data_IF_053386076000
#
_entry.id   IF_053386076000
#
_cell.length_a   1.000
_cell.length_b   1.000
_cell.length_c   1.000
_cell.angle_alpha   90.00
_cell.angle_beta   90.00
_cell.angle_gamma   90.00
#
_symmetry.space_group_name_H-M   'P 1'
#
loop_
_entity.id
_entity.type
_entity.pdbx_description
1 polymer ?
#
# COMPACT_ATOMS: atom_id res chain seq x y z
N UNK A 1 -21.72 11.40 6.00
CA UNK A 1 -20.85 10.93 4.88
C UNK A 1 -20.39 9.57 5.01
N UNK A 2 -21.17 7.99 4.85
CA UNK A 2 -20.20 7.18 4.76
C UNK A 2 -18.80 6.74 4.05
N UNK A 3 -17.92 5.83 4.52
CA UNK A 3 -16.96 5.38 3.58
C UNK A 3 -17.11 5.03 2.10
N UNK A 4 -18.54 4.38 1.58
CA UNK A 4 -18.48 4.24 0.46
C UNK A 4 -19.35 5.55 -0.50
N UNK A 5 -20.30 6.34 0.28
CA UNK A 5 -20.62 7.91 -0.43
C UNK A 5 -19.26 8.29 -1.06
N UNK A 6 -18.66 8.39 0.53
CA UNK A 6 -16.86 9.14 0.37
C UNK A 6 -16.46 8.40 -1.15
N UNK A 7 -16.14 7.11 -1.25
CA UNK A 7 -15.63 6.58 -1.93
C UNK A 7 -16.14 6.73 -3.85
N UNK A 8 -17.48 6.83 -3.73
CA UNK A 8 -18.06 7.26 -4.60
C UNK A 8 -18.16 9.16 -5.19
N UNK A 9 -18.08 9.39 -4.27
CA UNK A 9 -17.63 11.20 -4.50
C UNK A 9 -16.14 10.98 -5.36
N UNK A 10 -15.07 10.40 -5.06
CA UNK A 10 -14.43 10.36 -5.27
C UNK A 10 -14.25 10.10 -6.76
N UNK A 11 -14.27 8.87 -6.70
CA UNK A 11 -14.76 8.22 -7.97
C UNK A 11 -15.17 9.24 -9.50
N UNK A 12 -16.52 10.57 -8.74
CA UNK A 12 -17.01 11.19 -9.04
C UNK A 12 -16.12 12.36 -9.87
N UNK A 13 -14.85 12.53 -8.63
CA UNK A 13 -13.91 13.40 -8.74
C UNK A 13 -12.65 13.49 -10.23
N UNK A 14 -12.95 12.39 -10.48
CA UNK A 14 -11.54 11.69 -10.99
C UNK A 14 -10.48 10.56 -10.51
N UNK A 15 -10.83 10.26 -9.18
CA UNK A 15 -9.96 8.98 -8.69
C UNK A 15 -9.95 7.69 -9.47
N UNK A 16 -9.03 6.76 -9.51
CA UNK A 16 -9.25 5.82 -10.27
C UNK A 16 -8.09 5.12 -10.36
N UNK A 17 -7.34 5.27 -9.19
CA UNK A 17 -6.10 4.51 -9.18
C UNK A 17 -6.43 4.17 -7.22
N UNK A 18 -5.69 3.02 -6.75
CA UNK A 18 -5.03 2.81 -5.72
C UNK A 18 -3.82 1.83 -5.84
N UNK A 19 -2.62 2.40 -5.33
CA UNK A 19 -1.80 1.10 -5.13
C UNK A 19 -1.76 0.91 -6.79
N UNK A 20 -1.26 -0.62 -7.52
CA UNK A 20 -1.15 -0.53 -8.62
C UNK A 20 -2.47 -1.23 -9.16
N UNK A 21 -3.61 -0.92 -8.64
CA UNK A 21 -4.68 -1.35 -9.21
C UNK A 21 -5.50 -0.21 -9.78
N UNK A 22 -5.79 -0.43 -11.16
CA UNK A 22 -6.97 0.13 -11.94
C UNK A 22 -8.51 0.54 -11.52
N UNK A 23 -8.98 1.61 -11.36
CA UNK A 23 -10.59 1.06 -11.13
C UNK A 23 -11.73 1.47 -12.29
N UNK A 24 -11.53 0.92 -13.61
CA UNK A 24 -12.69 1.33 -14.79
C UNK A 24 -14.03 1.16 -13.95
N UNK A 25 -14.80 1.89 -14.73
CA UNK A 25 -16.34 2.32 -14.52
C UNK A 25 -16.40 1.90 -15.86
N UNK A 26 -17.41 0.75 -15.51
CA UNK A 26 -18.04 -0.28 -17.00
C UNK A 26 -18.82 0.33 -18.07
N UNK A 27 -19.56 1.64 -18.01
CA UNK A 27 -19.93 2.60 -18.90
C UNK A 27 -19.06 3.23 -19.39
N UNK A 28 -17.99 3.49 -19.27
CA UNK A 28 -16.77 3.61 -19.54
C UNK A 28 -16.65 3.56 -21.02
N UNK A 29 -16.82 2.03 -21.36
CA UNK A 29 -16.33 0.97 -22.08
C UNK A 29 -17.24 0.86 -23.13
N UNK A 30 -16.59 1.30 -24.18
CA UNK A 30 -17.37 1.05 -25.50
C UNK A 30 -18.66 -0.50 -25.75
N UNK A 31 -18.39 -1.63 -25.20
CA UNK A 31 -19.21 -2.82 -24.74
C UNK A 31 -19.07 -3.06 -23.83
N UNK A 32 -20.33 -2.31 -23.04
CA UNK A 32 -19.81 -2.27 -21.27
C UNK A 32 -20.27 -3.79 -20.86
N UNK A 33 -19.15 -4.38 -19.66
CA UNK A 33 -19.80 -5.74 -19.25
C UNK A 33 -21.47 -5.48 -18.35
N UNK A 34 -21.62 -6.27 -17.82
CA UNK A 34 -22.87 -6.46 -16.91
C UNK A 34 -22.47 -6.28 -15.57
N UNK A 35 -21.61 -5.30 -15.47
CA UNK A 35 -21.16 -5.01 -14.23
C UNK A 35 -21.01 -3.42 -14.12
N UNK A 36 -21.05 -2.54 -12.58
CA UNK A 36 -20.89 -1.28 -12.67
C UNK A 36 -19.36 -1.08 -12.97
N UNK A 37 -18.80 -1.64 -11.92
CA UNK A 37 -16.79 -1.68 -12.31
C UNK A 37 -16.22 -2.51 -12.67
N UNK A 38 -14.90 -2.34 -12.88
CA UNK A 38 -13.80 -3.16 -13.28
C UNK A 38 -12.66 -2.55 -12.48
N UNK A 39 -11.98 -4.12 -11.79
CA UNK A 39 -10.48 -3.64 -11.32
C UNK A 39 -9.29 -4.54 -12.42
N UNK A 40 -8.54 -4.13 -12.77
CA UNK A 40 -7.32 -4.54 -13.43
C UNK A 40 -5.77 -4.18 -12.32
N UNK A 41 -4.50 -4.89 -12.58
CA UNK A 41 -3.37 -4.25 -12.65
C UNK A 41 -3.04 -3.01 -13.83
N UNK A 42 -2.68 -1.72 -13.12
CA UNK A 42 -2.50 -0.82 -14.24
C UNK A 42 -2.26 -1.20 -15.12
N UNK A 43 -1.15 -1.38 -15.39
CA UNK A 43 -0.21 -1.98 -16.44
C UNK A 43 -1.47 -2.72 -17.24
N UNK A 44 -2.39 -3.28 -17.07
CA UNK A 44 -3.23 -4.14 -17.87
C UNK A 44 -4.53 -3.30 -18.36
N UNK A 45 -4.39 -2.40 -18.56
CA UNK A 45 -5.67 -1.61 -18.51
C UNK A 45 -5.92 -1.93 -20.26
N UNK A 46 -5.14 -1.55 -21.17
CA UNK A 46 -5.19 -1.52 -22.03
C UNK A 46 -5.97 -2.89 -23.09
N UNK A 47 -5.55 -3.90 -22.42
CA UNK A 47 -6.12 -5.39 -22.68
C UNK A 47 -7.09 -5.32 -22.14
N UNK A 48 -7.38 -5.07 -21.26
CA UNK A 48 -9.29 -5.00 -20.12
C UNK A 48 -9.62 -4.16 -21.18
N UNK A 49 -9.67 -2.98 -21.35
CA UNK A 49 -11.07 -2.26 -21.82
C UNK A 49 -10.72 -2.39 -23.31
N UNK A 50 -9.48 -3.22 -24.48
CA UNK A 50 -9.98 -3.48 -25.80
C UNK A 50 -10.84 -4.82 -26.13
N UNK A 51 -10.82 -5.57 -25.31
CA UNK A 51 -11.72 -6.97 -25.11
C UNK A 51 -13.17 -6.40 -24.05
N UNK A 52 -13.32 -5.47 -23.40
CA UNK A 52 -14.90 -5.07 -23.06
C UNK A 52 -14.98 -5.97 -21.88
N UNK A 53 -13.70 -5.56 -21.01
CA UNK A 53 -13.65 -6.62 -19.44
C UNK A 53 -13.23 -7.64 -19.55
N UNK A 54 -13.57 -8.49 -20.80
CA UNK A 54 -13.24 -10.24 -21.07
C UNK A 54 -11.62 -10.55 -21.89
N UNK A 55 -10.84 -10.17 -21.30
CA UNK A 55 -9.26 -10.20 -22.13
C UNK A 55 -8.72 -11.61 -22.24
N UNK A 56 -8.50 -12.24 -22.93
CA UNK A 56 -8.20 -14.03 -23.01
C UNK A 56 -6.81 -14.08 -22.73
N UNK A 57 -6.87 -14.85 -21.99
CA UNK A 57 -5.71 -15.77 -20.82
C UNK A 57 -5.60 -14.37 -19.57
N UNK A 58 -6.55 -13.89 -19.17
CA UNK A 58 -7.08 -13.71 -17.72
C UNK A 58 -7.85 -14.07 -16.75
N UNK A 59 -7.63 -13.92 -15.53
CA UNK A 59 -8.26 -14.70 -14.56
C UNK A 59 -9.29 -13.57 -14.17
N UNK A 60 -10.64 -14.23 -14.51
CA UNK A 60 -11.91 -13.45 -14.29
C UNK A 60 -12.38 -13.81 -12.43
N UNK A 61 -13.44 -12.57 -11.88
CA UNK A 61 -14.35 -13.57 -10.77
C UNK A 61 -14.72 -11.99 -10.63
N UNK A 62 -15.92 -12.26 -9.71
CA UNK A 62 -17.01 -11.05 -9.36
C UNK A 62 -17.13 -11.25 -8.28
N UNK A 63 -16.12 -11.85 -7.76
CA UNK A 63 -16.06 -12.26 -5.69
C UNK A 63 -15.30 -11.22 -5.48
N UNK A 64 -15.54 -10.08 -4.82
CA UNK A 64 -14.55 -8.63 -4.20
C UNK A 64 -13.81 -9.37 -3.22
N UNK A 65 -13.96 -10.76 -2.20
CA UNK A 65 -13.05 -11.21 -1.45
C UNK A 65 -11.89 -12.00 -1.99
N UNK A 66 -11.79 -12.43 -3.58
CA UNK A 66 -11.29 -13.18 -4.35
C UNK A 66 -9.74 -11.85 -4.19
N UNK A 67 -9.96 -10.55 -4.17
CA UNK A 67 -8.86 -9.90 -4.13
C UNK A 67 -7.50 -10.19 -3.04
N UNK A 68 -8.22 -11.02 -1.98
CA UNK A 68 -7.30 -11.22 -0.63
C UNK A 68 -5.97 -12.56 -1.29
N UNK A 69 -6.96 -13.28 -2.09
CA UNK A 69 -6.09 -14.47 -2.91
C UNK A 69 -5.18 -13.84 -3.71
N UNK A 70 -5.41 -13.05 -4.77
CA UNK A 70 -5.20 -12.65 -5.72
C UNK A 70 -3.85 -11.69 -5.46
N UNK A 71 -4.02 -11.21 -4.00
CA UNK A 71 -2.88 -10.05 -3.49
C UNK A 71 -1.70 -10.62 -2.54
N UNK A 72 -2.05 -12.18 -2.42
CA UNK A 72 -1.41 -12.53 -1.28
C UNK A 72 0.18 -12.87 -2.01
N UNK A 73 0.41 -13.72 -3.23
CA UNK A 73 1.28 -13.67 -3.70
C UNK A 73 1.94 -12.74 -4.76
N UNK A 74 2.83 -12.42 -5.40
CA UNK A 74 3.60 -12.05 -6.50
C UNK A 74 3.39 -13.05 -7.74
N UNK A 75 3.48 -12.21 -8.81
CA UNK A 75 3.66 -13.58 -10.47
C UNK A 75 4.93 -14.66 -10.44
N UNK A 76 6.20 -14.19 -9.90
CA UNK A 76 6.85 -15.32 -9.22
C UNK A 76 6.86 -16.26 -8.28
N UNK A 77 5.38 -16.00 -7.42
CA UNK A 77 5.33 -16.85 -6.25
C UNK A 77 5.89 -16.36 -5.07
N UNK A 78 6.50 -15.16 -5.11
CA UNK A 78 6.90 -14.67 -3.70
C UNK A 78 5.56 -14.60 -3.07
N UNK A 79 6.01 -14.74 -1.43
CA UNK A 79 4.73 -14.09 -0.57
C UNK A 79 5.10 -12.54 -0.39
N UNK A 80 3.68 -12.04 -0.59
CA UNK A 80 3.42 -10.40 -0.52
C UNK A 80 2.99 -9.73 0.89
N UNK A 81 4.47 -10.17 1.90
CA UNK A 81 4.12 -10.09 3.37
C UNK A 81 3.54 -8.45 3.58
N UNK A 82 3.88 -7.28 2.92
CA UNK A 82 3.02 -6.17 2.93
C UNK A 82 2.29 -5.80 1.85
N UNK A 83 0.67 -5.76 1.66
CA UNK A 83 0.10 -5.81 1.06
C UNK A 83 0.55 -4.39 -0.43
N UNK A 84 1.39 -3.39 0.13
CA UNK A 84 1.72 -2.30 -0.72
C UNK A 84 3.27 -2.56 -1.19
N UNK A 85 3.39 -3.74 -1.45
CA UNK A 85 4.52 -4.35 -1.78
C UNK A 85 4.03 -4.10 -3.97
N UNK A 86 5.27 -3.48 -4.52
CA UNK A 86 5.36 -2.73 -5.99
C UNK A 86 4.93 -3.96 -7.00
N UNK A 87 4.65 -5.52 -6.56
CA UNK A 87 4.41 -6.35 -7.50
C UNK A 87 3.39 -7.81 -7.55
N UNK A 88 2.43 -6.58 -7.10
CA UNK A 88 0.90 -6.95 -7.47
C UNK A 88 1.22 -8.25 -8.69
N UNK A 89 0.33 -9.56 -8.76
CA UNK A 89 0.44 -10.12 -10.03
C UNK A 89 -0.31 -9.96 -10.69
N UNK A 90 0.06 -9.67 -12.01
CA UNK A 90 -0.78 -9.06 -13.61
C UNK A 90 -2.28 -10.29 -14.18
N UNK A 91 -2.82 -9.76 -14.90
CA UNK A 91 -3.56 -10.92 -15.53
C UNK A 91 -4.75 -11.53 -15.28
N UNK A 92 -5.55 -10.23 -14.40
CA UNK A 92 -6.85 -10.63 -13.58
C UNK A 92 -8.05 -9.25 -13.84
N UNK A 93 -8.85 -9.95 -13.85
CA UNK A 93 -10.24 -8.98 -13.88
C UNK A 93 -11.43 -9.00 -12.84
N UNK A 94 -11.86 -7.93 -11.99
CA UNK A 94 -12.19 -8.04 -11.51
C UNK A 94 -14.08 -7.48 -12.02
N UNK A 95 -14.82 -8.31 -11.94
CA UNK A 95 -16.58 -7.67 -12.09
C UNK A 95 -17.21 -7.50 -11.00
N UNK A 96 -17.39 -6.14 -11.06
CA UNK A 96 -17.87 -5.55 -9.54
C UNK A 96 -19.34 -4.86 -9.39
N UNK A 97 -20.61 -5.41 -9.37
CA UNK A 97 -21.96 -5.20 -9.46
C UNK A 97 -22.04 -3.53 -9.18
N UNK A 98 -21.30 -3.27 -7.76
CA UNK A 98 -21.77 -1.78 -7.17
C UNK A 98 -20.63 -1.36 -6.65
N UNK A 99 -20.84 -0.24 -5.73
CA UNK A 99 -19.77 0.80 -5.47
C UNK A 99 -19.77 0.04 -3.93
N UNK A 100 -20.27 -0.65 -2.89
CA UNK A 100 -19.80 -1.77 -2.00
C UNK A 100 -18.90 -2.83 -2.35
N UNK A 101 -19.10 -3.25 -3.67
CA UNK A 101 -18.57 -4.43 -3.83
C UNK A 101 -17.32 -3.75 -4.54
N UNK A 102 -16.83 -3.34 -4.76
CA UNK A 102 -15.52 -1.49 -5.06
C UNK A 102 -14.95 -1.76 -3.68
N UNK A 103 -15.27 -1.15 -3.11
CA UNK A 103 -15.07 -0.18 -1.79
C UNK A 103 -14.82 -2.00 -0.92
N UNK A 104 -15.19 -2.92 -1.05
CA UNK A 104 -15.05 -4.40 -0.37
C UNK A 104 -13.86 -5.14 -0.68
N UNK A 105 -13.77 -4.92 -2.35
CA UNK A 105 -12.50 -5.35 -3.09
C UNK A 105 -10.92 -4.56 -3.02
N UNK A 106 -11.50 -3.20 -2.73
CA UNK A 106 -10.20 -2.34 -2.50
C UNK A 106 -9.94 -2.69 -1.12
N UNK A 107 -10.38 -2.92 0.14
CA UNK A 107 -10.43 -3.47 1.35
C UNK A 107 -9.42 -4.92 1.73
N UNK A 108 -9.94 -5.42 0.41
CA UNK A 108 -9.08 -6.40 0.33
C UNK A 108 -7.89 -7.23 -0.14
N UNK A 109 -7.62 -6.21 -1.06
CA UNK A 109 -6.74 -5.43 -1.51
C UNK A 109 -5.44 -5.12 -0.95
N UNK A 110 -6.01 -3.80 -0.30
CA UNK A 110 -5.02 -2.30 0.70
C UNK A 110 -5.82 -2.71 1.91
N UNK A 111 -5.90 -3.66 2.68
CA UNK A 111 -6.48 -3.56 4.24
C UNK A 111 -6.57 -2.33 4.51
N UNK A 112 -7.52 -1.56 5.41
CA UNK A 112 -7.72 -0.31 5.82
C UNK A 112 -7.10 0.71 4.99
N UNK A 113 -6.09 0.97 4.01
CA UNK A 113 -5.64 1.81 3.36
C UNK A 113 -6.58 2.93 2.96
N UNK A 114 -7.49 3.04 2.95
CA UNK A 114 -8.88 4.04 2.48
C UNK A 114 -9.55 4.29 3.82
N UNK A 115 -9.41 4.21 4.67
CA UNK A 115 -10.13 4.07 5.89
C UNK A 115 -8.86 5.30 6.42
N UNK A 116 -7.42 4.87 6.59
CA UNK A 116 -6.33 5.63 7.15
C UNK A 116 -6.45 6.67 6.08
N UNK A 117 -6.59 7.07 4.76
CA UNK A 117 -6.21 7.41 4.16
C UNK A 117 -7.43 9.31 4.19
N UNK A 118 -8.58 8.67 3.83
CA UNK A 118 -9.92 9.77 5.28
C UNK A 118 -9.40 9.97 6.51
N UNK A 119 -8.97 9.39 7.44
CA UNK A 119 -8.43 10.09 8.55
C UNK A 119 -7.73 11.01 8.30
N UNK A 120 -6.65 10.70 7.86
CA UNK A 120 -5.63 11.81 7.11
C UNK A 120 -6.50 13.06 6.78
N UNK A 121 -7.30 13.01 5.68
CA UNK A 121 -7.90 14.26 4.98
C UNK A 121 -8.49 14.85 6.24
N UNK A 122 -9.36 14.11 6.88
CA UNK A 122 -9.96 15.14 8.42
C UNK A 122 -8.70 15.42 9.75
N UNK A 123 -7.67 15.16 9.48
CA UNK A 123 -6.70 15.56 10.49
C UNK A 123 -6.70 15.04 12.02
N UNK A 124 -7.44 13.33 11.71
CA UNK A 124 -8.21 12.80 12.67
C UNK A 124 -6.51 11.16 12.89
N UNK A 125 -6.38 11.21 12.03
CA UNK A 125 -5.41 10.28 12.07
C UNK A 125 -4.19 10.13 13.08
N UNK A 126 -3.92 9.53 13.79
CA UNK A 126 -3.18 9.00 14.49
C UNK A 126 -2.00 8.05 13.94
N UNK A 127 -0.79 9.11 14.20
CA UNK A 127 0.38 8.81 13.89
C UNK A 127 1.74 8.13 14.71
N UNK A 128 2.17 7.36 14.62
CA UNK A 128 3.08 6.95 15.98
C UNK A 128 4.03 6.74 15.56
N UNK A 129 4.96 7.22 16.42
CA UNK A 129 6.35 7.84 16.10
C UNK A 129 7.26 5.81 16.27
N UNK A 130 8.31 6.25 15.72
CA UNK A 130 9.43 4.79 15.66
C UNK A 130 9.53 4.45 17.07
N UNK A 131 10.03 5.19 17.80
CA UNK A 131 10.16 4.98 19.53
C UNK A 131 9.25 4.26 20.24
N UNK A 132 7.79 4.83 19.74
CA UNK A 132 6.75 4.44 20.21
C UNK A 132 6.17 3.11 19.72
N UNK A 133 6.65 2.56 18.39
CA UNK A 133 6.20 1.07 18.10
C UNK A 133 7.53 0.20 18.93
N UNK A 134 8.68 0.43 18.39
CA UNK A 134 10.02 -0.34 19.61
C UNK A 134 9.60 -0.10 20.49
N UNK A 135 9.24 0.31 21.22
CA UNK A 135 9.26 0.43 23.02
C UNK A 135 8.30 -0.50 23.45
N UNK A 136 7.12 -1.15 22.19
CA UNK A 136 6.00 -2.35 23.02
C UNK A 136 6.47 -3.76 22.45
N UNK A 137 7.84 -3.62 21.51
CA UNK A 137 8.24 -4.94 20.90
C UNK A 137 8.97 -5.69 22.57
N UNK A 138 8.43 -7.36 22.89
CA UNK A 138 8.77 -7.68 23.59
C UNK A 138 9.60 -8.87 23.01
N UNK A 139 10.00 -10.08 24.00
CA UNK A 139 10.84 -11.25 23.68
C UNK A 139 11.94 -11.09 22.58
N UNK A 140 12.03 -11.66 21.52
CA UNK A 140 13.70 -10.85 20.57
C UNK A 140 13.04 -10.14 20.39
N UNK A 141 12.31 -9.27 20.21
CA UNK A 141 12.10 -8.02 19.64
C UNK A 141 12.52 -6.96 20.49
N UNK A 142 12.48 -7.01 21.99
CA UNK A 142 13.06 -5.93 22.61
C UNK A 142 14.08 -5.30 22.05
N UNK A 143 14.95 -6.11 22.08
CA UNK A 143 16.00 -5.68 21.21
C UNK A 143 16.21 -4.58 20.33
N UNK A 144 15.24 -4.54 19.15
CA UNK A 144 14.82 -3.73 18.26
C UNK A 144 14.80 -2.07 18.52
N UNK A 145 14.60 -1.92 19.87
CA UNK A 145 14.68 -0.66 20.74
C UNK A 145 15.50 0.14 20.88
N UNK A 146 17.04 -0.94 20.83
CA UNK A 146 17.90 -0.04 20.75
C UNK A 146 18.80 0.47 19.94
N UNK A 147 18.20 0.66 18.88
CA UNK A 147 18.54 0.60 17.41
C UNK A 147 18.66 2.52 17.37
N UNK A 148 19.78 3.08 17.33
CA UNK A 148 20.50 4.39 17.11
C UNK A 148 19.20 4.75 16.06
N UNK A 149 19.08 6.49 16.22
CA UNK A 149 18.49 7.89 15.32
C UNK A 149 19.48 7.00 13.98
N UNK A 150 20.60 7.22 13.69
CA UNK A 150 21.86 7.08 12.57
C UNK A 150 21.59 5.64 11.85
N UNK A 151 21.41 4.48 12.92
CA UNK A 151 20.69 3.16 12.13
C UNK A 151 19.14 3.36 11.91
N UNK A 152 18.45 3.68 12.61
CA UNK A 152 17.31 3.80 12.13
C UNK A 152 17.12 4.63 10.74
N UNK A 153 17.64 5.84 10.80
CA UNK A 153 17.30 6.31 9.39
C UNK A 153 18.37 5.59 7.82
N UNK A 154 19.18 4.75 8.18
CA UNK A 154 20.11 4.01 7.57
C UNK A 154 18.61 3.03 6.97
N UNK A 155 18.54 2.28 7.63
CA UNK A 155 17.39 1.10 7.51
C UNK A 155 16.03 1.68 6.37
N UNK A 156 15.69 3.19 7.07
CA UNK A 156 14.78 3.93 6.07
C UNK A 156 15.23 3.58 4.24
N UNK A 157 16.22 4.29 4.20
CA UNK A 157 16.56 3.96 3.13
C UNK A 157 17.25 3.02 2.36
N UNK A 158 17.03 1.95 3.17
CA UNK A 158 17.16 -0.22 2.82
C UNK A 158 16.32 -0.35 2.68
N UNK A 159 15.23 -0.09 3.37
CA UNK A 159 13.93 -1.26 3.92
C UNK A 159 12.90 -0.25 3.03
N UNK A 160 12.66 0.84 3.25
CA UNK A 160 11.57 1.72 2.67
C UNK A 160 11.56 1.83 1.31
N UNK A 161 10.31 2.46 0.75
CA UNK A 161 10.15 3.35 -0.47
C UNK A 161 10.10 2.38 -2.28
N UNK A 162 9.11 2.74 -2.88
CA UNK A 162 9.67 2.06 -3.96
C UNK A 162 10.60 1.33 -4.89
N UNK A 163 12.00 1.93 -4.49
CA UNK A 163 13.37 1.20 -4.37
C UNK A 163 13.11 0.10 -3.80
N UNK A 164 12.43 -0.29 -3.04
CA UNK A 164 12.44 -1.33 -1.87
C UNK A 164 11.27 -1.98 -1.65
N UNK A 165 10.66 -2.23 -2.78
CA UNK A 165 9.31 -2.63 -3.14
C UNK A 165 8.41 -2.34 -2.44
N UNK A 166 8.02 -0.85 -1.38
CA UNK A 166 7.33 -0.57 -0.56
C UNK A 166 6.52 0.77 -0.92
N UNK A 167 5.42 0.54 -1.22
CA UNK A 167 4.19 2.26 -2.14
C UNK A 167 3.49 2.90 -1.39
N UNK A 168 4.31 2.85 0.28
CA UNK A 168 3.92 3.77 1.27
C UNK A 168 4.06 4.78 1.40
N UNK A 169 3.49 5.87 1.52
CA UNK A 169 3.85 7.29 2.23
C UNK A 169 4.32 6.94 3.36
N UNK A 170 5.42 7.29 4.34
CA UNK A 170 5.82 7.21 5.30
C UNK A 170 5.48 8.48 6.32
N UNK A 171 4.44 8.07 6.83
CA UNK A 171 4.30 9.12 7.99
C UNK A 171 4.92 9.24 9.43
N UNK A 172 4.97 8.51 9.70
CA UNK A 172 5.89 8.61 11.07
C UNK A 172 6.71 9.06 10.75
N UNK A 173 7.28 9.00 12.11
CA UNK A 173 8.99 9.78 12.66
C UNK A 173 9.78 9.15 13.73
N UNK A 174 11.04 9.02 13.58
CA UNK A 174 11.79 8.73 14.76
C UNK A 174 11.19 8.85 16.12
N UNK A 175 10.94 9.89 16.57
CA UNK A 175 10.37 10.48 17.85
C UNK A 175 9.47 11.87 17.49
N UNK A 176 9.23 12.51 18.43
CA UNK A 176 8.57 13.85 18.87
C UNK A 176 9.55 15.15 17.96
N UNK A 177 10.81 14.81 17.89
CA UNK A 177 11.65 15.69 17.82
C UNK A 177 13.04 15.35 16.37
N UNK A 178 12.53 14.38 16.15
CA UNK A 178 13.82 13.58 14.58
C UNK A 178 13.14 13.40 13.76
N UNK A 179 12.75 14.18 12.94
CA UNK A 179 12.01 13.75 11.59
C UNK A 179 13.01 12.43 10.72
N UNK A 180 12.05 12.21 10.19
CA UNK A 180 12.99 11.05 9.18
C UNK A 180 13.91 12.35 8.14
N UNK A 181 14.91 12.06 7.89
CA UNK A 181 15.68 11.96 6.72
C UNK A 181 15.58 12.17 5.27
N UNK A 182 16.28 13.31 4.50
CA UNK A 182 15.37 13.49 3.22
C UNK A 182 16.27 12.36 2.46
N UNK A 183 15.39 11.17 2.01
CA UNK A 183 15.08 10.18 0.87
C UNK A 183 14.59 10.18 0.06
N UNK A 184 14.73 8.91 -1.10
CA UNK A 184 13.76 8.13 -1.99
C UNK A 184 12.26 8.02 -0.78
N UNK A 185 12.19 7.15 0.29
CA UNK A 185 11.54 6.76 1.06
C UNK A 185 10.87 7.73 1.33
N UNK A 186 11.49 8.44 2.35
CA UNK A 186 11.02 9.88 2.69
C UNK A 186 10.01 10.80 1.79
N UNK A 187 10.26 11.06 0.90
CA UNK A 187 10.05 12.00 -0.38
C UNK A 187 8.55 11.32 -0.78
N UNK A 188 8.63 9.91 -1.52
CA UNK A 188 7.23 8.86 -2.03
C UNK A 188 6.12 9.69 -1.09
N UNK A 189 5.17 9.83 -1.88
CA UNK A 189 4.07 10.62 -1.74
C UNK A 189 2.81 9.26 -1.35
N UNK A 190 3.15 8.48 -2.15
CA UNK A 190 2.33 6.84 -2.20
C UNK A 190 1.32 6.49 -2.90
N UNK A 191 1.79 6.93 -3.92
CA UNK A 191 1.09 6.95 -5.62
C UNK A 191 2.18 6.19 -6.15
N UNK A 192 1.63 5.34 -7.09
CA UNK A 192 2.52 5.12 -8.11
C UNK A 192 2.99 6.06 -9.29
N UNK A 193 3.83 5.29 -10.15
CA UNK A 193 4.69 6.50 -11.17
C UNK A 193 3.25 6.11 -11.89
N UNK A 194 3.20 7.70 -12.06
CA UNK A 194 3.06 8.61 -13.49
C UNK A 194 2.05 9.22 -13.46
N UNK A 195 0.76 8.96 -12.17
CA UNK A 195 -0.17 9.91 -12.04
C UNK A 195 0.24 11.21 -10.99
N UNK A 196 -0.48 12.33 -10.94
CA UNK A 196 -0.67 13.40 -10.23
C UNK A 196 -1.30 12.92 -9.51
N UNK A 197 -1.42 13.84 -7.99
CA UNK A 197 -1.83 14.00 -6.69
C UNK A 197 -3.71 13.79 -6.98
N UNK A 198 -4.09 14.23 -8.48
CA UNK A 198 -5.84 14.47 -7.76
C UNK A 198 -6.22 13.35 -8.54
N UNK A 199 -5.88 11.73 -8.59
CA UNK A 199 -6.21 10.46 -9.46
C UNK A 199 -6.33 9.57 -8.63
N UNK A 200 -5.64 9.47 -7.82
CA UNK A 200 -5.01 8.17 -7.20
C UNK A 200 -5.01 8.40 -5.59
N UNK A 201 -5.50 7.67 -4.69
CA UNK A 201 -5.51 7.19 -3.47
C UNK A 201 -4.19 6.58 -2.54
N UNK A 202 -3.51 7.22 -1.92
CA UNK A 202 -2.20 6.91 -1.80
C UNK A 202 -1.91 5.80 -0.57
N UNK A 203 -1.05 5.09 -0.84
CA UNK A 203 -1.05 3.97 0.23
C UNK A 203 -0.19 4.49 1.42
N UNK A 204 -0.69 4.84 2.58
CA UNK A 204 -0.37 5.06 3.89
C UNK A 204 0.45 4.13 4.92
N UNK A 205 1.52 5.06 5.41
CA UNK A 205 2.31 4.14 6.13
C UNK A 205 2.60 5.22 7.38
N UNK A 206 1.51 4.82 8.58
CA UNK A 206 1.14 5.52 9.66
C UNK A 206 1.74 5.28 10.92
N UNK A 207 2.71 4.10 10.90
CA UNK A 207 3.50 3.08 11.57
C UNK A 207 4.98 2.44 11.42
N UNK A 208 5.55 2.27 11.19
CA UNK A 208 6.75 1.04 10.92
C UNK A 208 6.36 -0.38 10.70
N UNK A 209 6.02 -1.21 9.98
CA UNK A 209 5.53 -2.49 9.60
C UNK A 209 6.48 -3.17 10.54
N UNK A 210 5.91 -4.77 11.28
CA UNK A 210 6.68 -5.59 11.69
C UNK A 210 8.00 -6.13 11.09
N UNK A 211 7.98 -5.70 9.90
CA UNK A 211 8.96 -6.14 9.01
C UNK A 211 10.28 -4.86 8.99
N UNK A 212 10.18 -3.93 9.20
CA UNK A 212 11.11 -2.61 9.43
C UNK A 212 11.26 -2.99 11.00
N UNK A 213 10.58 -3.60 11.74
CA UNK A 213 11.01 -4.02 13.50
C UNK A 213 11.65 -5.03 13.17
N UNK A 214 11.88 -5.88 12.65
CA UNK A 214 12.70 -7.27 12.22
C UNK A 214 14.24 -7.01 11.65
N UNK A 215 14.24 -5.73 11.36
CA UNK A 215 15.35 -5.55 10.48
C UNK A 215 16.33 -4.41 11.48
N UNK A 216 14.88 -3.84 12.41
CA UNK A 216 15.43 -2.78 13.36
C UNK A 216 16.61 -3.50 14.09
N UNK A 217 16.19 -5.09 14.29
CA UNK A 217 16.31 -6.00 15.51
C UNK A 217 17.91 -6.11 15.13
N UNK A 218 17.97 -6.71 13.77
CA UNK A 218 19.29 -7.19 13.23
C UNK A 218 20.07 -5.75 13.39
N UNK A 219 19.83 -4.69 13.10
CA UNK A 219 20.57 -3.69 12.80
C UNK A 219 21.22 -3.14 14.46
N UNK A 220 20.38 -3.45 15.37
CA UNK A 220 20.77 -3.30 16.51
C UNK A 220 21.71 -3.73 16.73
N UNK A 221 21.76 -4.97 16.62
CA UNK A 221 22.37 -6.13 16.95
C UNK A 221 23.86 -5.86 16.43
N UNK A 222 24.37 -5.53 15.39
CA UNK A 222 24.99 -4.79 14.69
C UNK A 222 26.14 -3.93 15.45
N UNK A 223 25.18 -3.22 15.67
CA UNK A 223 25.80 -1.77 16.62
C UNK A 223 26.40 -1.92 17.85
N UNK A 224 25.55 -3.07 18.70
CA UNK A 224 25.65 -3.65 19.89
C UNK A 224 27.51 -4.38 20.04
N UNK A 225 27.25 -4.87 18.64
CA UNK A 225 28.78 -6.17 18.67
C UNK A 225 29.91 -5.02 18.17
N UNK A 226 29.77 -3.80 17.21
CA UNK A 226 30.68 -2.97 16.91
C UNK A 226 31.09 -1.84 17.98
N UNK A 227 30.46 -2.18 19.09
CA UNK A 227 30.36 -1.39 20.18
C UNK A 227 31.34 -2.13 21.28
N UNK A 228 31.05 -3.39 21.40
CA UNK A 228 31.80 -4.13 22.10
C UNK A 228 33.50 -4.52 21.33
N UNK A 229 33.85 -4.47 20.30
CA UNK A 229 35.32 -4.10 19.63
C UNK A 229 35.50 -3.03 19.57
N UNK A 230 35.27 -2.08 20.17
CA UNK A 230 36.19 -0.72 20.05
C UNK A 230 36.32 -0.22 21.11
#
# INVERSE_FOLDING_TARGET
>A
MTRIEKLQQLLDQGFHRIGQIEILRAESIASPPPCAFLLCHEDDIEDVVNASGHPSGFSETCNPFDARDISTYADDGEYRFTKGQINLKRRWVMHLADITALHDAIENFYPSNFSLWLAQQRGILEVQTLRDKLNRQTGMYRFARSISNEGAQKLVQRVCGPAHQCAKKILWQIDADTPLEESEASRFNGIGSGLAEPHAIPLLCREACNHFVAECRKESKKEFEAKAQA
#
